data_IF_399070732712
#
_entry.id   IF_399070732712
#
_cell.length_a   1.000
_cell.length_b   1.000
_cell.length_c   1.000
_cell.angle_alpha   90.00
_cell.angle_beta   90.00
_cell.angle_gamma   90.00
#
_symmetry.space_group_name_H-M   'P 1'
#
loop_
_entity.id
_entity.type
_entity.pdbx_description
1 polymer ?
#
# COMPACT_ATOMS: atom_id res chain seq x y z
N UNK A 1 -17.73 8.14 2.05
CA UNK A 1 -16.75 7.58 2.46
C UNK A 1 -16.01 6.57 1.61
N UNK A 2 -14.95 6.28 1.20
CA UNK A 2 -14.55 4.84 0.70
C UNK A 2 -13.96 3.83 1.85
N UNK A 3 -15.47 2.84 1.94
CA UNK A 3 -15.09 2.15 3.14
C UNK A 3 -13.69 1.43 2.02
N UNK A 4 -12.74 1.13 3.28
CA UNK A 4 -11.66 0.32 3.11
C UNK A 4 -12.32 -1.23 3.59
N UNK A 5 -12.41 -2.10 2.90
CA UNK A 5 -12.66 -3.52 3.27
C UNK A 5 -11.45 -4.09 3.98
N UNK A 6 -11.21 -3.82 5.31
CA UNK A 6 -10.11 -4.41 6.12
C UNK A 6 -10.35 -6.05 6.44
N UNK A 7 -9.96 -7.06 6.85
CA UNK A 7 -10.23 -7.82 7.54
C UNK A 7 -9.33 -8.14 9.36
N UNK A 8 -9.56 -7.56 9.73
CA UNK A 8 -8.55 -8.24 11.32
C UNK A 8 -8.62 -9.20 11.65
N UNK A 9 -6.81 -9.82 11.87
CA UNK A 9 -6.94 -11.50 12.05
C UNK A 9 -5.81 -11.44 13.23
N UNK A 10 -6.55 -12.40 13.99
CA UNK A 10 -5.54 -12.70 15.46
C UNK A 10 -4.40 -13.56 15.20
N UNK A 11 -3.15 -13.61 15.85
CA UNK A 11 -2.33 -14.69 15.65
C UNK A 11 -1.59 -14.66 16.95
N UNK A 12 -1.71 -15.54 17.79
CA UNK A 12 -1.30 -15.13 19.22
C UNK A 12 -2.18 -14.45 19.60
N UNK A 13 -1.20 -13.13 19.92
CA UNK A 13 -1.29 -12.34 20.90
C UNK A 13 -0.99 -10.84 19.64
N UNK A 14 -0.78 -11.27 18.42
CA UNK A 14 -0.57 -9.70 17.33
C UNK A 14 -2.07 -10.55 17.00
N UNK A 15 -1.74 -9.06 16.72
CA UNK A 15 -3.48 -8.41 15.72
C UNK A 15 -2.62 -7.73 14.17
N UNK A 16 -3.20 -8.60 13.15
CA UNK A 16 -2.73 -7.51 11.86
C UNK A 16 -4.39 -7.01 11.22
N UNK A 17 -4.23 -5.91 10.62
CA UNK A 17 -5.45 -5.48 9.60
C UNK A 17 -4.36 -5.26 8.15
N UNK A 18 -5.45 -6.10 7.43
CA UNK A 18 -5.49 -6.49 6.04
C UNK A 18 -6.38 -5.95 4.91
N UNK A 19 -5.58 -5.25 4.04
CA UNK A 19 -6.38 -4.73 2.83
C UNK A 19 -6.83 -5.39 1.98
N UNK A 20 -8.35 -5.98 1.95
CA UNK A 20 -8.72 -7.01 0.74
C UNK A 20 -8.55 -6.04 -0.32
N UNK A 21 -8.63 -4.91 -0.51
CA UNK A 21 -8.49 -4.47 -2.39
C UNK A 21 -6.99 -4.08 -2.18
N UNK A 22 -6.07 -4.13 -1.88
CA UNK A 22 -4.32 -4.78 -1.58
C UNK A 22 -4.51 -5.88 -2.35
N UNK A 23 -4.71 -7.29 -1.71
CA UNK A 23 -4.91 -8.54 -1.92
C UNK A 23 -5.57 -9.17 -3.14
N UNK A 24 -6.54 -8.20 -3.31
CA UNK A 24 -7.18 -8.37 -4.64
C UNK A 24 -6.39 -7.69 -5.56
N UNK A 25 -6.06 -6.80 -5.90
CA UNK A 25 -5.37 -6.15 -6.71
C UNK A 25 -4.17 -7.09 -7.10
N UNK A 26 -3.08 -7.52 -5.94
CA UNK A 26 -2.21 -8.15 -6.10
C UNK A 26 -2.35 -9.83 -6.85
N UNK A 27 -3.18 -10.34 -6.75
CA UNK A 27 -3.86 -11.27 -7.46
C UNK A 27 -4.12 -10.97 -8.94
N UNK A 28 -4.72 -10.08 -9.00
CA UNK A 28 -4.76 -9.40 -10.47
C UNK A 28 -4.05 -8.85 -11.20
N UNK A 29 -2.71 -9.11 -10.49
CA UNK A 29 -1.04 -8.62 -11.19
C UNK A 29 -0.78 -7.00 -11.22
N UNK A 30 -1.87 -6.06 -10.01
CA UNK A 30 -1.76 -4.61 -9.91
C UNK A 30 -1.24 -4.16 -8.81
N UNK A 31 -0.21 -3.37 -9.10
CA UNK A 31 0.05 -2.81 -7.59
C UNK A 31 0.05 -2.68 -7.15
N UNK A 32 -0.46 -2.98 -5.17
CA UNK A 32 -1.69 -1.88 -4.40
C UNK A 32 -1.01 -0.48 -4.30
N UNK A 33 -2.08 0.36 -3.62
CA UNK A 33 -2.19 1.91 -3.99
C UNK A 33 -0.92 2.25 -3.17
N UNK A 34 -0.34 1.82 -2.27
CA UNK A 34 0.62 2.37 -1.14
C UNK A 34 1.42 2.05 -1.69
N UNK A 35 1.96 1.14 -2.71
CA UNK A 35 3.37 0.91 -3.60
C UNK A 35 3.46 2.03 -4.62
N UNK A 36 1.79 2.45 -4.75
CA UNK A 36 1.88 3.87 -5.93
C UNK A 36 2.96 4.77 -5.48
N UNK A 37 2.08 5.19 -4.20
CA UNK A 37 1.98 6.48 -3.43
C UNK A 37 3.53 6.49 -2.78
N UNK A 38 4.17 4.91 -3.06
CA UNK A 38 5.95 5.13 -2.21
C UNK A 38 6.83 5.37 -3.80
N UNK A 39 6.54 5.10 -4.63
CA UNK A 39 7.19 5.02 -5.97
C UNK A 39 7.30 6.17 -6.51
N UNK A 40 5.79 7.03 -5.87
CA UNK A 40 5.75 8.30 -6.77
C UNK A 40 6.27 9.44 -5.43
N UNK A 41 6.50 9.03 -4.18
CA UNK A 41 7.32 9.91 -3.26
C UNK A 41 9.28 9.68 -3.47
N UNK A 42 9.08 8.52 -3.54
CA UNK A 42 10.84 8.21 -4.43
C UNK A 42 10.90 9.07 -5.50
N UNK A 43 10.49 8.79 -6.73
CA UNK A 43 10.59 9.77 -8.22
C UNK A 43 10.60 11.42 -7.64
N UNK A 44 10.14 11.16 -6.41
CA UNK A 44 9.91 13.20 -6.55
C UNK A 44 11.07 13.66 -5.32
N UNK A 45 11.83 12.52 -4.78
CA UNK A 45 13.04 12.61 -3.74
C UNK A 45 14.43 12.46 -5.08
N UNK A 46 13.99 11.88 -5.52
CA UNK A 46 15.33 11.91 -6.83
C UNK A 46 15.10 13.29 -8.03
N UNK A 47 14.04 13.69 -8.18
CA UNK A 47 14.04 14.55 -8.71
C UNK A 47 14.37 15.91 -8.16
N UNK A 48 14.05 16.18 -6.77
CA UNK A 48 15.10 16.88 -5.93
C UNK A 48 16.30 16.98 -5.66
N UNK A 49 16.84 15.77 -5.52
CA UNK A 49 18.15 15.95 -5.89
C UNK A 49 18.86 16.20 -7.23
N UNK A 50 18.60 15.99 -8.02
CA UNK A 50 19.29 16.50 -9.38
C UNK A 50 18.84 17.58 -9.70
N UNK A 51 18.13 18.43 -8.95
CA UNK A 51 17.75 20.04 -9.18
C UNK A 51 17.92 20.51 -7.69
N UNK A 52 18.66 21.00 -7.50
CA UNK A 52 19.14 21.63 -6.21
C UNK A 52 19.01 23.11 -6.21
#
# INVERSE_FOLDING_TARGET
MKDRKTRLVIRGNELYEIDLDCVKRRQEGKPCREEKDREEAEKKKEKWKKHP
#
